data_IF_314458885022
#
_entry.id   IF_314458885022
#
_cell.length_a   1.000
_cell.length_b   1.000
_cell.length_c   1.000
_cell.angle_alpha   90.00
_cell.angle_beta   90.00
_cell.angle_gamma   90.00
#
_symmetry.space_group_name_H-M   'P 1'
#
loop_
_entity.id
_entity.type
_entity.pdbx_description
1 polymer ?
#
# COMPACT_ATOMS: atom_id res chain seq x y z
N UNK A 1 1.31 15.40 12.34
CA UNK A 1 1.03 14.90 11.01
C UNK A 1 0.51 13.24 11.19
N UNK A 2 -0.49 13.11 10.25
CA UNK A 2 -1.21 11.98 10.23
C UNK A 2 -0.81 11.51 9.20
N UNK A 3 -0.51 10.14 9.47
CA UNK A 3 0.07 8.54 8.31
C UNK A 3 -0.84 7.70 8.06
N UNK A 4 -1.13 7.37 7.20
CA UNK A 4 -2.63 6.19 6.69
C UNK A 4 -1.44 4.97 5.65
N UNK A 5 -2.18 4.42 5.88
CA UNK A 5 -1.80 3.55 5.51
C UNK A 5 -2.37 2.88 4.76
N UNK A 6 -2.65 2.68 2.98
CA UNK A 6 -3.27 2.10 2.18
C UNK A 6 -2.90 1.15 1.68
N UNK A 7 -4.36 0.13 1.83
CA UNK A 7 -3.99 -1.37 1.55
C UNK A 7 -4.74 -1.72 0.09
N UNK A 8 -4.34 -2.82 -0.62
CA UNK A 8 -4.65 -3.52 -1.42
C UNK A 8 -4.57 -5.04 -1.06
N UNK A 9 -6.09 -5.42 -0.96
CA UNK A 9 -6.66 -6.84 -1.17
C UNK A 9 -6.54 -7.67 -2.61
N UNK A 10 -6.07 -8.63 -2.26
CA UNK A 10 -5.42 -9.69 -3.46
C UNK A 10 -6.33 -11.06 -2.96
N UNK A 11 -7.20 -11.87 -3.56
CA UNK A 11 -7.54 -13.05 -3.38
C UNK A 11 -7.13 -13.86 -4.90
N UNK A 12 -7.07 -15.34 -4.33
CA UNK A 12 -7.19 -16.15 -5.00
C UNK A 12 -5.60 -16.97 -4.95
N UNK A 13 -5.59 -17.83 -5.65
CA UNK A 13 -4.31 -19.10 -5.67
C UNK A 13 -2.90 -18.34 -6.47
N UNK A 14 -3.11 -17.07 -6.90
CA UNK A 14 -1.74 -16.19 -7.12
C UNK A 14 -1.71 -14.97 -6.39
N UNK A 15 -2.04 -15.00 -5.17
CA UNK A 15 -2.87 -13.40 -4.51
C UNK A 15 -1.31 -13.08 -4.35
N UNK A 16 -0.59 -13.99 -3.63
CA UNK A 16 1.14 -13.69 -3.44
C UNK A 16 1.69 -13.03 -3.65
N UNK A 17 2.10 -13.00 -5.35
CA UNK A 17 2.56 -12.82 -6.71
C UNK A 17 1.98 -12.05 -6.82
N UNK A 18 0.90 -11.24 -7.20
CA UNK A 18 -0.34 -10.27 -7.20
C UNK A 18 0.36 -9.43 -6.26
N UNK A 19 0.65 -9.65 -5.09
CA UNK A 19 0.88 -8.22 -4.08
C UNK A 19 2.31 -8.01 -4.28
N UNK A 20 2.82 -8.95 -4.45
CA UNK A 20 4.71 -8.76 -4.31
C UNK A 20 4.61 -7.75 -5.37
N UNK A 21 4.10 -7.98 -6.85
CA UNK A 21 4.35 -7.31 -8.07
C UNK A 21 3.23 -5.96 -7.69
N UNK A 22 2.46 -5.94 -7.28
CA UNK A 22 2.01 -4.45 -6.82
C UNK A 22 2.48 -3.25 -5.60
N UNK A 23 3.50 -3.96 -5.07
CA UNK A 23 4.35 -3.50 -4.01
C UNK A 23 5.44 -2.36 -4.93
N UNK A 24 5.93 -3.44 -6.07
CA UNK A 24 7.01 -2.90 -6.79
C UNK A 24 6.32 -1.82 -7.59
N UNK A 25 4.94 -1.81 -8.54
CA UNK A 25 4.70 -0.50 -8.78
C UNK A 25 4.61 0.68 -7.58
N UNK A 26 4.12 0.56 -6.61
CA UNK A 26 3.96 1.19 -5.26
C UNK A 26 5.36 2.05 -5.22
N UNK A 27 6.22 1.34 -5.34
CA UNK A 27 7.31 1.83 -4.84
C UNK A 27 7.71 2.77 -6.34
N UNK A 28 7.88 2.42 -7.37
CA UNK A 28 7.93 3.11 -8.58
C UNK A 28 6.85 4.60 -8.62
N UNK A 29 5.90 4.42 -8.17
CA UNK A 29 4.94 5.63 -7.74
C UNK A 29 5.36 6.17 -6.88
N UNK A 30 5.76 5.74 -5.81
CA UNK A 30 6.28 6.91 -4.83
C UNK A 30 7.25 7.96 -5.37
N UNK A 31 8.03 6.75 -5.94
CA UNK A 31 9.61 7.62 -6.51
C UNK A 31 9.41 8.68 -7.72
N UNK A 32 8.13 8.00 -8.44
CA UNK A 32 8.12 9.24 -9.46
C UNK A 32 7.05 10.48 -9.08
N UNK A 33 6.29 10.40 -8.01
CA UNK A 33 5.91 11.39 -7.68
C UNK A 33 6.30 12.03 -6.04
N UNK A 34 7.80 12.07 -5.97
CA UNK A 34 8.48 12.14 -5.11
C UNK A 34 7.96 12.54 -3.83
N UNK A 35 7.01 11.97 -3.12
CA UNK A 35 6.76 11.65 -1.87
C UNK A 35 7.58 11.26 -1.07
N UNK A 36 7.55 12.15 0.40
CA UNK A 36 8.42 11.92 1.29
C UNK A 36 8.43 10.76 2.10
N UNK A 37 7.65 9.89 2.38
CA UNK A 37 7.25 8.38 2.87
C UNK A 37 7.74 7.42 1.41
N UNK A 38 8.59 6.42 2.53
CA UNK A 38 8.92 5.08 1.36
C UNK A 38 8.61 3.95 1.91
N UNK A 39 7.38 3.69 2.95
CA UNK A 39 7.04 2.81 3.41
C UNK A 39 6.37 1.83 2.97
N UNK A 40 6.69 0.74 1.79
CA UNK A 40 5.33 -0.26 1.52
C UNK A 40 5.70 -1.71 1.89
N UNK A 41 4.72 -2.55 1.33
CA UNK A 41 5.32 -3.59 1.77
C UNK A 41 4.24 -4.89 1.19
N UNK A 42 4.30 -6.10 1.45
CA UNK A 42 3.14 -7.22 1.23
C UNK A 42 2.94 -8.04 2.40
N UNK A 43 2.12 -8.70 2.49
CA UNK A 43 2.01 -9.75 3.40
C UNK A 43 1.30 -10.70 2.62
N UNK A 44 1.50 -12.28 3.05
CA UNK A 44 1.17 -13.29 2.72
C UNK A 44 0.01 -12.91 4.25
N UNK A 45 -1.11 -13.41 4.16
CA UNK A 45 -2.42 -13.73 4.93
C UNK A 45 -2.48 -15.22 5.33
N UNK A 46 -2.94 -16.10 3.81
CA UNK A 46 -3.07 -17.30 3.51
C UNK A 46 -2.71 -17.91 2.48
N UNK A 47 -2.93 -18.85 2.12
CA UNK A 47 -2.48 -19.27 0.71
C UNK A 47 -3.49 -19.35 -0.60
N UNK A 48 -4.18 -18.09 -0.51
CA UNK A 48 -5.19 -17.13 -1.21
C UNK A 48 -5.43 -15.76 -0.93
N UNK A 49 -4.88 -15.40 0.10
CA UNK A 49 -5.12 -14.14 0.60
C UNK A 49 -3.78 -13.09 0.77
N UNK A 50 -3.73 -12.77 0.14
CA UNK A 50 -2.71 -11.32 0.66
C UNK A 50 -2.51 -10.15 0.42
N UNK A 51 -2.02 -9.39 0.69
CA UNK A 51 -2.21 -7.01 0.48
C UNK A 51 -0.74 -6.89 0.23
N UNK A 52 -0.94 -5.71 -0.33
CA UNK A 52 0.18 -4.84 -0.42
C UNK A 52 -0.38 -3.76 0.08
N UNK A 53 0.70 -2.59 0.87
CA UNK A 53 0.57 -1.46 1.05
C UNK A 53 1.33 -0.55 1.22
N UNK A 54 0.81 1.02 0.84
CA UNK A 54 1.93 1.85 1.04
C UNK A 54 1.51 2.75 2.46
N UNK A 55 2.31 3.35 2.86
CA UNK A 55 1.94 4.43 3.86
C UNK A 55 2.29 5.83 3.07
N UNK A 56 1.07 7.05 3.62
CA UNK A 56 1.35 8.29 2.78
C UNK A 56 0.94 8.99 3.67
N UNK A 57 1.49 10.40 4.18
CA UNK A 57 0.52 11.45 4.87
C UNK A 57 -0.46 11.80 4.32
N UNK A 58 -1.66 12.15 5.49
CA UNK A 58 -2.45 12.52 5.17
C UNK A 58 -3.10 13.31 4.52
N UNK A 59 -2.05 14.66 4.30
CA UNK A 59 -2.02 15.34 2.58
C UNK A 59 -2.10 15.11 1.34
N UNK A 60 -1.44 13.32 1.29
CA UNK A 60 -1.14 13.04 -0.46
C UNK A 60 -2.41 11.89 0.19
N UNK A 61 -3.29 11.81 1.13
CA UNK A 61 -4.00 10.54 1.20
C UNK A 61 -4.92 10.54 -0.58
N UNK A 62 -5.73 11.47 -0.55
CA UNK A 62 -6.81 11.69 -1.99
C UNK A 62 -5.87 11.34 -3.33
N UNK A 63 -4.52 12.02 -3.16
CA UNK A 63 -4.47 11.75 -4.68
C UNK A 63 -4.00 10.53 -4.58
N UNK A 64 -3.61 9.62 -4.05
CA UNK A 64 -2.91 8.13 -4.07
C UNK A 64 -4.38 7.21 -4.06
N UNK A 65 -5.50 8.10 -3.37
CA UNK A 65 -6.59 6.86 -3.76
C UNK A 65 -7.19 7.27 -4.86
N UNK A 66 -7.09 8.41 -5.40
CA UNK A 66 -7.73 8.61 -6.98
C UNK A 66 -7.44 7.83 -8.30
N UNK A 67 -5.78 8.01 -8.12
CA UNK A 67 -4.92 7.09 -8.94
C UNK A 67 -4.68 6.07 -8.68
N UNK A 68 -5.19 5.21 -7.99
CA UNK A 68 -4.03 3.71 -7.09
C UNK A 68 -5.38 2.87 -6.56
N UNK A 69 -6.54 3.73 -6.09
CA UNK A 69 -7.63 3.07 -6.18
C UNK A 69 -7.38 1.66 -4.53
N UNK A 70 -6.69 1.78 -3.72
CA UNK A 70 -6.75 1.16 -2.55
C UNK A 70 -8.32 0.94 -2.07
N UNK A 71 -8.36 -0.52 -1.81
CA UNK A 71 -9.21 -1.21 -1.24
C UNK A 71 -9.99 -0.58 0.12
N UNK A 72 -8.64 -0.22 0.73
CA UNK A 72 -9.06 0.12 2.50
C UNK A 72 -7.96 1.54 2.87
N UNK A 73 -8.07 1.77 4.19
CA UNK A 73 -6.51 3.06 4.15
C UNK A 73 -7.14 3.12 6.15
N UNK A 74 -5.95 2.75 6.71
CA UNK A 74 -5.99 2.62 8.09
C UNK A 74 -5.32 3.57 8.79
N UNK A 75 -5.74 4.18 9.78
CA UNK A 75 -4.38 4.58 10.55
C UNK A 75 -2.80 4.04 10.58
N UNK A 76 -1.78 4.75 10.31
CA UNK A 76 -0.70 4.23 10.66
C UNK A 76 -0.02 4.97 12.01
N UNK A 77 0.44 3.52 13.08
CA UNK A 77 0.69 3.90 14.06
C UNK A 77 2.00 3.44 14.34
N UNK A 78 3.62 4.74 14.57
CA UNK A 78 4.23 3.64 14.92
C UNK A 78 4.63 3.92 16.10
N UNK A 79 5.08 2.34 16.53
CA UNK A 79 5.05 2.17 18.08
C UNK A 79 6.80 2.46 18.38
N UNK A 80 6.66 3.20 19.61
CA UNK A 80 8.22 3.51 19.85
C UNK A 80 8.73 2.17 20.78
#
# INVERSE_FOLDING_TARGET
MRQIKLIWDFRGQTAAKIAEHHEIHLKEYIAFEKFPINITGFEIINDTYAIAFMVVNDENMIQVRDNLKPHRGELYLIEN
#
